data_IF_043712014002
#
_entry.id   IF_043712014002
#
_cell.length_a   1.000
_cell.length_b   1.000
_cell.length_c   1.000
_cell.angle_alpha   90.00
_cell.angle_beta   90.00
_cell.angle_gamma   90.00
#
_symmetry.space_group_name_H-M   'P 1'
#
loop_
_entity.id
_entity.type
_entity.pdbx_description
1 polymer ?
#
# COMPACT_ATOMS: atom_id res chain seq x y z
N UNK A 1 30.37 -4.23 5.09
CA UNK A 1 29.68 -5.36 4.04
C UNK A 1 28.80 -4.87 3.31
N UNK A 2 28.67 -5.39 2.21
CA UNK A 2 28.09 -4.59 0.96
C UNK A 2 26.67 -5.61 0.95
N UNK A 3 25.78 -3.93 1.17
CA UNK A 3 24.12 -4.30 1.15
C UNK A 3 23.94 -4.70 -0.20
N UNK A 4 23.53 -5.58 -0.71
CA UNK A 4 22.60 -5.85 -1.89
C UNK A 4 21.93 -4.69 -2.15
N UNK A 5 22.23 -4.73 -3.63
CA UNK A 5 20.59 -3.34 -3.93
C UNK A 5 18.93 -4.38 -4.22
N UNK A 6 17.71 -3.79 -3.27
CA UNK A 6 17.20 -4.05 -3.48
C UNK A 6 15.54 -3.21 -4.27
N UNK A 7 14.63 -4.40 -4.77
CA UNK A 7 13.54 -3.34 -5.49
C UNK A 7 12.55 -3.06 -4.39
N UNK A 8 11.47 -2.25 -4.73
CA UNK A 8 10.34 -2.22 -4.06
C UNK A 8 9.42 -1.81 -5.14
N UNK A 9 8.09 -2.21 -4.76
CA UNK A 9 6.78 -2.03 -5.95
C UNK A 9 6.36 -0.70 -5.23
N UNK A 10 6.07 0.13 -5.66
CA UNK A 10 4.89 0.89 -5.51
C UNK A 10 3.49 1.34 -5.89
N UNK A 11 2.97 0.87 -4.64
CA UNK A 11 1.21 0.50 -5.04
C UNK A 11 0.83 1.44 -6.04
N UNK A 12 -0.14 1.46 -6.91
CA UNK A 12 -1.00 2.35 -7.74
C UNK A 12 -2.26 2.63 -6.65
N UNK A 13 -2.32 4.26 -6.34
CA UNK A 13 -3.34 4.40 -5.13
C UNK A 13 -4.96 4.75 -5.43
N UNK A 14 -4.97 4.91 -6.59
CA UNK A 14 -6.28 4.50 -8.10
C UNK A 14 -6.21 3.68 -9.15
N UNK A 15 -7.63 3.56 -9.89
CA UNK A 15 -7.04 3.37 -11.29
C UNK A 15 -6.98 4.81 -12.40
N UNK A 16 -6.18 4.65 -13.24
CA UNK A 16 -6.02 5.28 -14.42
C UNK A 16 -6.72 5.62 -15.65
N UNK A 17 -7.19 4.33 -15.68
CA UNK A 17 -8.09 3.52 -17.11
C UNK A 17 -9.85 3.58 -17.07
N UNK A 18 -9.96 4.19 -15.77
CA UNK A 18 -11.57 4.56 -15.52
C UNK A 18 -11.88 3.07 -15.10
N UNK A 19 -11.30 2.15 -14.71
CA UNK A 19 -11.61 0.85 -13.77
C UNK A 19 -12.40 0.98 -12.58
N UNK A 20 -13.49 0.24 -12.31
CA UNK A 20 -14.37 0.27 -10.96
C UNK A 20 -13.51 0.27 -9.69
N UNK A 21 -13.81 -0.08 -8.71
CA UNK A 21 -12.54 -0.15 -7.29
C UNK A 21 -12.65 -2.34 -7.67
N UNK A 22 -13.32 -2.91 -7.64
CA UNK A 22 -13.59 -4.16 -8.08
C UNK A 22 -11.95 -4.31 -9.25
N UNK A 23 -12.24 -3.98 -9.91
CA UNK A 23 -11.07 -3.96 -11.23
C UNK A 23 -9.66 -3.80 -10.75
N UNK A 24 -9.75 -2.64 -10.39
CA UNK A 24 -8.85 -1.98 -9.55
C UNK A 24 -7.89 -3.02 -8.84
N UNK A 25 -9.03 -3.37 -7.89
CA UNK A 25 -8.46 -4.16 -6.52
C UNK A 25 -7.83 -5.90 -7.31
N UNK A 26 -8.40 -6.37 -8.14
CA UNK A 26 -8.28 -7.80 -9.71
C UNK A 26 -6.56 -7.42 -10.14
N UNK A 27 -6.73 -6.07 -10.54
CA UNK A 27 -5.74 -5.76 -10.96
C UNK A 27 -4.45 -5.44 -10.24
N UNK A 28 -4.45 -4.89 -8.84
CA UNK A 28 -3.48 -4.99 -7.71
C UNK A 28 -2.72 -6.13 -7.25
N UNK A 29 -4.04 -6.88 -7.35
CA UNK A 29 -3.84 -8.51 -6.86
C UNK A 29 -3.24 -9.79 -7.98
N UNK A 30 -3.68 -9.34 -9.23
CA UNK A 30 -3.29 -9.92 -10.32
C UNK A 30 -1.51 -9.73 -10.53
N UNK A 31 -0.98 -8.08 -10.65
CA UNK A 31 0.09 -7.63 -10.77
C UNK A 31 1.05 -8.43 -9.47
N UNK A 32 0.85 -7.89 -8.54
CA UNK A 32 1.47 -8.68 -7.45
C UNK A 32 1.70 -10.02 -7.65
N UNK A 33 0.75 -11.05 -8.22
CA UNK A 33 0.59 -12.35 -8.14
C UNK A 33 1.49 -12.85 -9.08
N UNK A 34 1.59 -12.05 -10.29
CA UNK A 34 2.67 -12.46 -10.78
C UNK A 34 4.30 -11.74 -10.41
N UNK A 35 4.20 -10.36 -9.80
CA UNK A 35 5.65 -9.69 -9.90
C UNK A 35 6.28 -9.84 -8.47
N UNK A 36 5.78 -10.22 -7.61
CA UNK A 36 6.14 -10.32 -6.33
C UNK A 36 7.58 -10.81 -6.25
N UNK A 37 7.84 -11.88 -6.80
CA UNK A 37 9.43 -12.30 -6.87
C UNK A 37 10.64 -11.61 -7.04
N UNK A 38 10.02 -10.75 -7.70
CA UNK A 38 11.57 -9.46 -8.26
C UNK A 38 11.81 -8.50 -7.31
N UNK A 39 10.94 -8.08 -6.33
CA UNK A 39 10.43 -7.46 -4.96
C UNK A 39 10.84 -7.76 -3.44
N UNK A 40 11.40 -6.78 -2.89
CA UNK A 40 11.67 -7.31 -1.81
C UNK A 40 10.56 -6.63 -0.26
N UNK A 41 10.17 -4.83 -1.41
CA UNK A 41 9.26 -4.59 -0.35
C UNK A 41 7.80 -3.29 -1.16
N UNK A 42 6.98 -3.63 -0.88
CA UNK A 42 5.81 -2.78 -1.51
C UNK A 42 5.37 -1.66 -0.56
N UNK A 43 5.15 -0.59 -1.13
CA UNK A 43 5.11 0.91 -1.11
C UNK A 43 3.81 1.31 -1.33
N UNK A 44 3.28 1.97 -0.30
CA UNK A 44 1.62 2.58 -0.62
C UNK A 44 1.66 3.69 -0.60
N UNK A 45 1.35 4.90 -1.00
CA UNK A 45 0.70 6.40 -0.61
C UNK A 45 -0.52 6.43 0.23
N UNK A 46 -0.10 7.65 1.44
CA UNK A 46 -0.90 8.02 2.51
C UNK A 46 -1.74 9.49 1.70
N UNK A 47 -2.40 9.31 0.99
CA UNK A 47 -4.08 10.32 0.79
C UNK A 47 -4.97 9.68 0.91
N UNK A 48 -6.32 10.50 0.92
CA UNK A 48 -7.38 10.27 1.40
C UNK A 48 -8.52 10.29 0.30
N UNK A 49 -7.76 10.84 -0.88
CA UNK A 49 -8.46 10.75 -2.21
C UNK A 49 -7.37 11.39 -3.42
N UNK A 50 -8.12 11.48 -4.54
CA UNK A 50 -6.94 11.53 -5.78
C UNK A 50 -5.95 12.69 -5.76
N UNK A 51 -5.19 12.65 -5.40
CA UNK A 51 -3.88 13.89 -5.49
C UNK A 51 -3.89 14.38 -6.88
N UNK A 52 -4.29 13.78 -7.80
CA UNK A 52 -3.80 13.90 -9.82
C UNK A 52 -5.24 15.14 -10.20
N UNK A 53 -4.70 15.73 -10.49
CA UNK A 53 -5.38 17.13 -11.21
C UNK A 53 -6.50 16.26 -12.35
N UNK A 54 -5.97 15.56 -13.02
CA UNK A 54 -6.59 14.61 -14.03
C UNK A 54 -7.19 13.94 -13.48
N UNK A 55 -7.85 13.35 -12.28
CA UNK A 55 -8.69 12.41 -11.62
C UNK A 55 -9.78 12.93 -11.39
N UNK A 56 -11.00 12.80 -11.41
CA UNK A 56 -11.77 13.06 -10.43
C UNK A 56 -11.90 13.03 -8.86
N UNK A 57 -12.39 13.49 -8.66
CA UNK A 57 -12.14 13.43 -6.68
C UNK A 57 -12.44 11.58 -6.09
N UNK A 58 -13.76 11.71 -6.19
CA UNK A 58 -14.82 10.38 -6.56
C UNK A 58 -14.10 9.06 -7.28
N UNK A 59 -13.15 9.34 -7.97
CA UNK A 59 -12.17 8.17 -8.45
C UNK A 59 -11.92 7.07 -7.56
N UNK A 60 -12.02 5.57 -7.34
CA UNK A 60 -11.77 4.79 -6.16
C UNK A 60 -10.10 4.80 -5.89
N UNK A 61 -9.92 4.89 -4.32
CA UNK A 61 -8.78 5.19 -3.91
C UNK A 61 -8.48 4.12 -2.70
N UNK A 62 -7.56 3.40 -2.25
CA UNK A 62 -6.90 2.40 -1.51
C UNK A 62 -6.28 3.52 -0.59
N UNK A 63 -6.97 3.33 0.69
CA UNK A 63 -6.23 3.53 1.92
C UNK A 63 -4.90 3.33 2.21
N UNK A 64 -3.90 3.84 3.24
CA UNK A 64 -2.83 3.28 3.33
C UNK A 64 -3.12 2.23 4.33
N UNK A 65 -3.12 2.49 5.46
CA UNK A 65 -2.85 1.50 6.93
C UNK A 65 -3.81 -0.03 6.79
N UNK A 66 -5.20 -0.11 5.90
CA UNK A 66 -6.06 -0.86 5.69
C UNK A 66 -5.39 -1.49 4.62
N UNK A 67 -4.51 -0.86 3.36
CA UNK A 67 -4.11 -1.83 2.22
C UNK A 67 -3.02 -2.38 2.33
N UNK A 68 -2.32 -1.85 3.42
CA UNK A 68 -0.92 -2.35 3.88
C UNK A 68 -1.24 -4.05 4.96
N UNK A 69 -2.38 -3.59 6.02
CA UNK A 69 -2.86 -4.75 6.63
C UNK A 69 -2.90 -5.80 5.57
N UNK A 70 -3.96 -5.42 4.59
CA UNK A 70 -4.84 -6.76 3.38
C UNK A 70 -3.38 -7.96 2.79
N UNK A 71 -2.91 -6.54 2.19
CA UNK A 71 -1.48 -7.13 1.09
C UNK A 71 -0.51 -8.12 2.09
N UNK A 72 -0.22 -7.31 3.17
CA UNK A 72 0.79 -8.01 4.48
C UNK A 72 -0.07 -9.44 4.39
N UNK A 73 -1.02 -9.31 4.77
CA UNK A 73 -1.93 -11.03 5.16
C UNK A 73 -1.11 -11.82 3.85
N UNK A 74 -1.81 -10.98 2.87
CA UNK A 74 -1.68 -12.26 1.21
C UNK A 74 -0.47 -12.43 0.68
N UNK A 75 0.77 -11.52 1.26
CA UNK A 75 1.79 -11.72 0.57
C UNK A 75 3.16 -11.53 1.65
N UNK A 76 3.09 -12.63 2.23
CA UNK A 76 3.99 -12.40 4.13
C UNK A 76 5.23 -12.54 3.63
N UNK A 77 6.00 -13.04 2.75
CA UNK A 77 7.24 -13.07 2.45
C UNK A 77 7.58 -11.70 2.14
N UNK A 78 6.73 -10.40 1.68
CA UNK A 78 7.04 -9.00 1.12
C UNK A 78 7.72 -7.74 2.70
N UNK A 79 7.89 -7.08 2.57
CA UNK A 79 8.30 -6.27 3.48
C UNK A 79 7.26 -5.00 2.76
N UNK A 80 6.51 -4.45 4.09
CA UNK A 80 5.23 -3.39 3.39
C UNK A 80 5.42 -1.89 4.01
N UNK A 81 5.46 -0.91 3.75
CA UNK A 81 5.87 0.70 3.66
C UNK A 81 5.04 1.73 3.19
N UNK A 82 4.50 2.69 4.07
CA UNK A 82 4.11 3.95 3.56
C UNK A 82 5.01 4.50 3.13
N UNK A 83 4.53 5.50 1.65
CA UNK A 83 5.23 6.47 1.23
C UNK A 83 4.08 7.82 1.12
N UNK A 84 4.26 8.89 1.70
CA UNK A 84 4.39 8.72 3.50
C UNK A 84 3.86 8.20 3.91
N UNK A 85 3.77 8.22 5.24
CA UNK A 85 2.59 8.27 6.50
C UNK A 85 2.07 9.36 6.99
N UNK A 86 0.77 10.26 6.44
CA UNK A 86 0.82 11.58 7.60
C UNK A 86 0.48 11.49 8.45
N UNK A 87 1.17 11.69 9.35
CA UNK A 87 1.04 11.96 10.77
C UNK A 87 -0.59 12.79 11.29
N UNK A 88 -0.83 14.10 10.44
CA UNK A 88 -1.66 15.09 10.50
C UNK A 88 -3.52 14.37 10.36
N UNK A 89 -3.25 13.50 9.68
CA UNK A 89 -4.33 13.13 9.10
C UNK A 89 -5.55 12.06 10.53
N UNK A 90 -4.34 11.48 11.21
CA UNK A 90 -4.91 10.71 12.29
C UNK A 90 -4.56 10.96 13.90
N UNK A 91 -5.09 10.72 15.15
CA UNK A 91 -4.45 10.63 16.05
C UNK A 91 -3.20 9.55 16.38
N UNK A 92 -2.35 10.27 16.64
CA UNK A 92 -1.18 9.76 17.17
C UNK A 92 -0.87 8.53 18.17
N UNK A 93 -2.12 8.33 19.03
CA UNK A 93 -1.85 7.66 19.79
C UNK A 93 -2.53 6.16 19.17
N UNK A 94 -3.75 6.53 18.26
CA UNK A 94 -4.03 5.35 17.38
C UNK A 94 -3.07 4.78 16.52
N UNK A 95 -2.60 6.15 15.76
CA UNK A 95 -1.34 6.14 14.96
C UNK A 95 -0.34 4.65 15.04
N UNK A 96 0.17 5.09 16.32
CA UNK A 96 1.26 3.87 17.43
C UNK A 96 0.56 2.53 17.43
N UNK A 97 -0.84 2.96 17.79
CA UNK A 97 -1.25 1.57 18.24
C UNK A 97 -1.62 0.19 16.80
N UNK A 98 -2.24 1.02 16.15
CA UNK A 98 -2.62 0.48 14.83
C UNK A 98 -1.24 -0.39 13.86
N UNK A 99 -0.22 0.49 13.85
CA UNK A 99 1.46 0.46 13.64
C UNK A 99 2.04 -1.10 14.43
N UNK A 100 1.90 -0.53 15.79
CA UNK A 100 2.73 -1.34 16.66
C UNK A 100 1.21 -3.00 16.54
N UNK A 101 0.38 -2.90 16.03
CA UNK A 101 -0.68 -3.98 15.89
C UNK A 101 -0.38 -4.88 14.97
N UNK A 102 -0.17 -4.01 13.54
CA UNK A 102 0.16 -4.48 12.59
C UNK A 102 1.40 -5.34 12.42
N UNK A 103 2.38 -4.73 13.10
CA UNK A 103 3.75 -5.44 13.29
C UNK A 103 3.75 -6.51 13.90
N UNK A 104 2.63 -6.88 14.93
CA UNK A 104 2.49 -7.92 15.35
C UNK A 104 1.94 -8.87 14.94
N UNK A 105 1.16 -8.84 14.15
CA UNK A 105 0.07 -9.66 13.39
C UNK A 105 0.69 -9.85 11.87
N UNK A 106 2.12 -9.23 11.48
CA UNK A 106 2.84 -9.64 10.03
C UNK A 106 4.05 -10.38 11.01
N UNK A 107 4.76 -10.03 12.14
CA UNK A 107 6.19 -10.27 12.62
C UNK A 107 6.75 -9.31 12.50
N UNK A 108 6.85 -8.17 12.17
CA UNK A 108 7.73 -7.31 11.68
C UNK A 108 7.75 -7.84 10.09
#
# INVERSE_FOLDING_TARGET
>A
MTHPLTFGWHCHSFPVDGSAANAFLNQLTTTLDYAQDHFTSIWIDDHLWPWATFQADDTPYVECMTTIAYLAARYPTLQFGSSVLCQSYRNPGLLAKMVANLQWLTGG
#
